data_IF_473269881257
#
_entry.id   IF_473269881257
#
_cell.length_a   1.000
_cell.length_b   1.000
_cell.length_c   1.000
_cell.angle_alpha   90.00
_cell.angle_beta   90.00
_cell.angle_gamma   90.00
#
_symmetry.space_group_name_H-M   'P 1'
#
loop_
_entity.id
_entity.type
_entity.pdbx_description
1 polymer ?
#
# COMPACT_ATOMS: atom_id res chain seq x y z
N UNK A 1 55.44 6.81 -10.91
CA UNK A 1 55.09 6.02 -11.77
C UNK A 1 53.91 5.37 -11.84
N UNK A 2 53.41 6.40 -12.76
CA UNK A 2 51.66 5.78 -12.95
C UNK A 2 51.29 4.64 -13.85
N UNK A 3 51.50 3.51 -14.16
CA UNK A 3 50.88 2.37 -15.14
C UNK A 3 50.04 3.06 -15.87
N UNK A 4 50.01 2.52 -17.53
CA UNK A 4 48.96 3.18 -18.29
C UNK A 4 47.26 2.41 -17.64
N UNK A 5 46.82 3.13 -18.00
CA UNK A 5 44.83 2.61 -17.59
C UNK A 5 44.86 1.32 -18.40
N UNK A 6 45.54 1.37 -19.88
CA UNK A 6 45.10 -0.51 -20.40
C UNK A 6 45.55 -1.24 -19.62
N UNK A 7 47.12 -1.06 -18.79
CA UNK A 7 47.65 -2.20 -18.26
C UNK A 7 46.70 -2.57 -16.99
N UNK A 8 46.52 -1.23 -16.28
CA UNK A 8 45.49 -1.29 -14.66
C UNK A 8 44.40 -2.45 -14.94
N UNK A 9 43.24 -2.32 -16.10
CA UNK A 9 41.80 -3.25 -16.87
C UNK A 9 42.62 -4.28 -16.79
N UNK A 10 43.61 -4.77 -17.28
CA UNK A 10 44.10 -5.85 -17.68
C UNK A 10 44.72 -7.18 -16.58
N UNK A 11 44.95 -6.20 -15.84
CA UNK A 11 45.61 -7.09 -14.24
C UNK A 11 44.19 -7.35 -13.06
N UNK A 12 43.14 -6.23 -13.87
CA UNK A 12 42.13 -6.01 -12.41
C UNK A 12 40.83 -6.54 -13.29
N UNK A 13 40.60 -7.81 -14.30
CA UNK A 13 39.50 -8.16 -14.40
C UNK A 13 37.86 -7.96 -13.67
N UNK A 14 37.07 -7.23 -14.10
CA UNK A 14 35.81 -6.55 -12.88
C UNK A 14 34.88 -8.11 -12.78
N UNK A 15 34.96 -8.51 -11.68
CA UNK A 15 34.05 -9.85 -11.20
C UNK A 15 32.90 -9.20 -11.45
N UNK A 16 31.96 -10.31 -12.38
CA UNK A 16 30.82 -10.12 -12.40
C UNK A 16 30.04 -11.25 -11.23
N UNK A 17 29.32 -10.67 -10.15
CA UNK A 17 28.90 -11.04 -9.88
C UNK A 17 27.72 -11.33 -10.38
N UNK A 18 26.94 -12.53 -10.56
CA UNK A 18 25.25 -12.42 -11.00
C UNK A 18 24.65 -13.75 -10.03
N UNK A 19 23.80 -12.86 -10.24
CA UNK A 19 22.49 -13.77 -8.95
C UNK A 19 22.71 -15.31 -9.59
N UNK A 20 22.51 -16.07 -9.18
CA UNK A 20 22.20 -17.40 -10.10
C UNK A 20 20.60 -17.69 -10.12
N UNK A 21 20.05 -17.68 -11.73
CA UNK A 21 18.82 -17.95 -11.96
C UNK A 21 17.87 -18.91 -11.61
N UNK A 22 17.38 -18.62 -10.71
CA UNK A 22 16.07 -19.66 -9.78
C UNK A 22 15.63 -20.54 -10.87
N UNK A 23 15.51 -21.69 -10.85
CA UNK A 23 14.51 -22.40 -11.61
C UNK A 23 13.34 -22.20 -10.89
N UNK A 24 12.08 -22.61 -11.51
CA UNK A 24 11.00 -22.06 -11.91
C UNK A 24 10.70 -23.24 -11.04
N UNK A 25 10.24 -22.91 -9.69
CA UNK A 25 9.40 -24.68 -9.56
C UNK A 25 8.25 -25.26 -10.01
N UNK A 26 8.56 -26.14 -10.20
CA UNK A 26 7.70 -26.91 -10.97
C UNK A 26 6.51 -27.14 -10.25
N UNK A 27 5.28 -26.68 -10.52
CA UNK A 27 3.71 -26.84 -10.04
C UNK A 27 3.59 -27.84 -9.40
N UNK A 28 4.00 -28.46 -7.71
CA UNK A 28 3.56 -29.24 -7.66
C UNK A 28 1.90 -29.55 -7.39
N UNK A 29 1.04 -29.97 -8.74
CA UNK A 29 0.11 -30.08 -8.19
C UNK A 29 -0.35 -30.76 -7.26
N UNK A 30 -0.87 -30.69 -6.20
CA UNK A 30 -1.12 -31.59 -4.67
C UNK A 30 -1.93 -32.79 -5.07
N UNK A 31 -1.00 -33.86 -4.64
CA UNK A 31 -2.27 -35.06 -5.08
C UNK A 31 -3.50 -35.34 -4.24
N UNK A 32 -4.16 -35.61 -5.10
CA UNK A 32 -5.78 -35.74 -4.32
C UNK A 32 -5.61 -36.24 -2.92
N UNK A 33 -5.51 -35.55 -1.50
CA UNK A 33 -5.78 -35.88 -0.85
C UNK A 33 -6.77 -36.52 -0.37
N UNK A 34 -7.09 -38.11 0.06
CA UNK A 34 -8.03 -38.97 0.53
C UNK A 34 -8.30 -38.84 1.89
N UNK A 35 -9.47 -38.44 2.74
CA UNK A 35 -9.36 -38.18 3.94
C UNK A 35 -9.83 -39.60 4.54
N UNK A 36 -8.90 -39.73 5.36
CA UNK A 36 -9.64 -41.33 6.12
C UNK A 36 -10.70 -41.11 6.72
N UNK A 37 -11.59 -41.91 6.06
CA UNK A 37 -12.75 -42.42 6.72
C UNK A 37 -14.41 -41.75 5.67
N UNK A 38 -13.61 -41.54 4.59
CA UNK A 38 -14.66 -41.13 3.33
C UNK A 38 -14.27 -41.74 2.24
N UNK A 39 -14.97 -42.41 1.63
CA UNK A 39 -14.72 -43.15 0.07
C UNK A 39 -15.16 -42.24 -1.13
N UNK A 40 -15.11 -40.53 -0.96
CA UNK A 40 -15.49 -39.60 -1.96
C UNK A 40 -14.20 -39.18 -2.30
N UNK A 41 -13.78 -39.42 -3.30
CA UNK A 41 -12.78 -38.50 -4.09
C UNK A 41 -13.40 -37.06 -3.74
N UNK A 42 -12.53 -36.31 -3.11
CA UNK A 42 -12.25 -35.17 -3.24
C UNK A 42 -12.42 -33.73 -3.96
N UNK A 43 -13.10 -33.45 -4.99
CA UNK A 43 -13.02 -33.20 -6.22
C UNK A 43 -12.61 -31.25 -5.85
N UNK A 44 -11.82 -30.91 -6.17
CA UNK A 44 -12.17 -29.17 -6.10
C UNK A 44 -12.24 -28.62 -7.35
N UNK A 45 -13.49 -27.61 -7.25
CA UNK A 45 -13.90 -27.24 -8.41
C UNK A 45 -12.88 -25.98 -8.40
N UNK A 46 -12.25 -25.65 -10.06
CA UNK A 46 -11.12 -24.03 -9.74
C UNK A 46 -12.49 -23.36 -10.04
N UNK A 47 -13.56 -22.93 -10.64
CA UNK A 47 -14.44 -21.77 -10.69
C UNK A 47 -14.98 -21.47 -9.49
N UNK A 48 -15.51 -22.37 -8.99
CA UNK A 48 -15.80 -22.51 -7.79
C UNK A 48 -15.48 -21.35 -6.82
N UNK A 49 -15.84 -20.47 -5.69
CA UNK A 49 -15.34 -19.82 -4.10
C UNK A 49 -14.67 -21.17 -3.65
N UNK A 50 -13.81 -20.20 -2.66
CA UNK A 50 -13.00 -21.28 -1.83
C UNK A 50 -13.74 -21.71 -0.72
N UNK A 51 -14.80 -20.87 0.18
CA UNK A 51 -15.48 -21.23 0.58
C UNK A 51 -16.22 -22.32 0.23
N UNK A 52 -17.11 -22.35 -0.48
CA UNK A 52 -17.76 -23.42 -1.49
C UNK A 52 -17.47 -24.69 -1.56
N UNK A 53 -16.25 -25.01 -1.82
CA UNK A 53 -15.62 -25.99 -1.50
C UNK A 53 -15.21 -26.51 -0.52
N UNK A 54 -14.67 -25.65 0.62
CA UNK A 54 -14.39 -26.41 1.74
C UNK A 54 -15.51 -27.05 2.49
N UNK A 55 -17.01 -26.23 1.99
CA UNK A 55 -18.25 -27.11 2.21
C UNK A 55 -18.45 -28.40 1.96
N UNK A 56 -18.15 -28.25 0.35
CA UNK A 56 -18.43 -29.86 -0.49
C UNK A 56 -17.66 -30.83 -0.31
N UNK A 57 -16.33 -29.95 0.33
CA UNK A 57 -15.38 -30.77 1.27
C UNK A 57 -15.80 -31.90 2.55
N UNK A 58 -16.63 -30.85 3.19
CA UNK A 58 -16.92 -31.48 4.40
C UNK A 58 -16.07 -30.94 5.76
N UNK A 59 -15.29 -30.17 5.41
CA UNK A 59 -14.37 -29.27 6.51
C UNK A 59 -15.07 -28.28 7.12
N UNK A 60 -15.09 -28.78 8.36
CA UNK A 60 -15.52 -28.55 9.98
C UNK A 60 -15.35 -26.82 10.12
N UNK A 61 -14.19 -26.75 9.88
CA UNK A 61 -12.88 -25.39 10.25
C UNK A 61 -12.19 -24.49 8.88
N UNK A 62 -12.51 -23.33 8.64
CA UNK A 62 -11.96 -23.23 7.53
C UNK A 62 -10.05 -22.92 8.25
N UNK A 63 -9.29 -23.48 6.88
CA UNK A 63 -7.86 -23.26 7.55
C UNK A 63 -7.15 -22.02 7.24
N UNK A 64 -7.94 -21.18 6.82
CA UNK A 64 -6.35 -19.75 6.71
C UNK A 64 -6.47 -19.13 8.19
N UNK A 65 -7.79 -19.90 8.87
CA UNK A 65 -8.02 -19.17 10.07
C UNK A 65 -7.81 -19.25 11.16
N UNK A 66 -7.45 -21.02 11.05
CA UNK A 66 -7.02 -22.04 12.36
C UNK A 66 -5.47 -21.29 12.48
N UNK A 67 -5.31 -21.12 13.78
CA UNK A 67 -4.04 -20.73 14.21
C UNK A 67 -3.28 -19.10 13.65
N UNK A 68 -3.81 -18.27 13.08
CA UNK A 68 -3.91 -16.96 12.93
C UNK A 68 -4.37 -16.28 14.18
N UNK A 69 -4.85 -16.76 14.77
CA UNK A 69 -5.13 -15.97 16.43
C UNK A 69 -4.42 -17.12 17.53
N UNK A 70 -3.50 -16.79 18.47
CA UNK A 70 -3.33 -16.76 19.86
C UNK A 70 -3.99 -16.64 20.88
N UNK A 71 -4.90 -18.15 20.69
CA UNK A 71 -5.99 -18.20 21.93
C UNK A 71 -7.22 -19.06 21.60
N UNK A 72 -7.31 -19.94 20.97
CA UNK A 72 -8.69 -21.13 20.41
C UNK A 72 -8.41 -22.38 20.90
N UNK A 73 -8.35 -22.78 22.02
CA UNK A 73 -7.83 -24.08 22.90
C UNK A 73 -8.98 -25.28 22.65
N UNK A 74 -10.28 -24.53 22.87
CA UNK A 74 -11.55 -25.55 22.16
C UNK A 74 -12.69 -24.98 21.85
N UNK A 75 -12.41 -25.32 20.57
CA UNK A 75 -14.14 -26.08 19.56
C UNK A 75 -13.87 -25.93 18.09
N UNK A 76 -14.31 -26.80 17.40
CA UNK A 76 -14.21 -26.99 16.21
C UNK A 76 -15.59 -26.64 15.44
N UNK A 77 -15.60 -25.31 14.48
CA UNK A 77 -17.05 -25.64 13.69
C UNK A 77 -17.63 -24.83 12.51
N UNK A 78 -18.42 -25.38 11.55
CA UNK A 78 -19.35 -24.75 10.37
C UNK A 78 -19.99 -23.51 11.01
N UNK A 79 -20.22 -22.49 10.72
CA UNK A 79 -21.55 -21.49 10.81
C UNK A 79 -21.02 -20.51 9.40
N UNK A 80 -21.22 -20.75 8.27
CA UNK A 80 -20.93 -20.51 6.79
C UNK A 80 -19.60 -19.18 7.10
N UNK A 81 -18.55 -20.13 7.58
CA UNK A 81 -17.29 -19.84 7.67
C UNK A 81 -16.50 -18.80 7.88
N UNK A 82 -17.64 -17.43 8.90
CA UNK A 82 -17.27 -16.14 9.09
C UNK A 82 -16.31 -15.64 8.56
N UNK A 83 -16.31 -14.53 7.96
CA UNK A 83 -16.10 -12.80 8.66
C UNK A 83 -17.14 -12.14 8.53
N UNK A 84 -17.58 -11.34 8.93
CA UNK A 84 -18.78 -10.86 9.45
C UNK A 84 -19.36 -10.04 7.80
N UNK A 85 -20.86 -9.80 7.44
CA UNK A 85 -20.63 -9.76 6.06
C UNK A 85 -20.78 -8.12 6.74
N UNK A 86 -20.34 -7.25 5.79
CA UNK A 86 -20.55 -5.80 5.79
C UNK A 86 -21.90 -5.89 4.99
N UNK A 87 -22.52 -4.64 6.00
CA UNK A 87 -24.49 -4.70 5.87
C UNK A 87 -24.92 -4.95 4.73
N UNK A 88 -23.91 -4.60 3.85
CA UNK A 88 -23.68 -4.55 2.28
C UNK A 88 -23.50 -5.44 1.21
N UNK A 89 -23.31 -6.75 1.62
CA UNK A 89 -23.30 -7.87 1.02
C UNK A 89 -22.13 -7.77 -0.56
N UNK A 90 -21.04 -6.77 -0.23
CA UNK A 90 -20.24 -6.88 -1.21
C UNK A 90 -18.66 -7.54 -0.89
N UNK A 91 -18.52 -8.68 -1.38
CA UNK A 91 -17.07 -9.44 -1.08
C UNK A 91 -16.11 -8.25 -1.48
N UNK A 92 -15.73 -7.53 -0.67
CA UNK A 92 -14.38 -7.04 -0.60
C UNK A 92 -13.16 -7.77 0.20
N UNK A 93 -13.12 -8.47 -0.56
CA UNK A 93 -11.48 -9.07 -0.39
C UNK A 93 -10.26 -8.34 -0.34
N UNK A 94 -9.65 -7.79 0.98
CA UNK A 94 -8.27 -7.23 0.77
C UNK A 94 -8.33 -5.50 0.93
N UNK A 95 -8.67 -4.70 2.04
CA UNK A 95 -7.79 -3.58 2.49
C UNK A 95 -7.90 -3.13 3.58
N UNK A 96 -8.65 -3.84 4.62
CA UNK A 96 -9.33 -3.03 5.78
C UNK A 96 -8.29 -3.90 7.07
N UNK A 97 -7.64 -4.46 6.90
CA UNK A 97 -5.94 -4.87 7.78
C UNK A 97 -5.14 -4.09 7.98
N UNK A 98 -4.86 -3.31 6.88
CA UNK A 98 -4.15 -2.64 6.17
C UNK A 98 -3.86 -1.11 7.52
N UNK A 99 -2.43 -1.40 7.77
CA UNK A 99 -2.41 -0.33 8.51
C UNK A 99 -2.63 1.38 8.38
N UNK A 100 -3.11 2.23 9.20
CA UNK A 100 -4.01 3.48 8.77
C UNK A 100 -3.05 4.29 7.86
N UNK A 101 -1.62 4.23 8.39
CA UNK A 101 -0.47 4.67 7.08
C UNK A 101 -0.61 4.27 5.99
N UNK A 102 -0.70 3.13 5.53
CA UNK A 102 -0.75 2.77 4.21
C UNK A 102 -2.12 2.84 3.30
N UNK A 103 -3.10 2.85 4.33
CA UNK A 103 -4.57 3.46 4.04
C UNK A 103 -4.29 5.14 3.78
N UNK A 104 -3.86 6.19 3.82
CA UNK A 104 -3.35 7.67 3.96
C UNK A 104 -2.64 7.28 2.82
N UNK A 105 -1.91 6.61 2.36
CA UNK A 105 -0.94 6.76 1.37
C UNK A 105 -1.99 6.60 0.16
N UNK A 106 -2.28 6.03 0.02
CA UNK A 106 -3.37 4.95 -0.94
C UNK A 106 -4.11 6.05 -0.91
N UNK A 107 -4.84 7.09 -0.05
CA UNK A 107 -6.09 8.10 -0.42
C UNK A 107 -7.20 7.30 0.29
N UNK A 108 -7.25 6.42 0.89
CA UNK A 108 -8.09 4.98 0.89
C UNK A 108 -8.94 6.03 2.81
N UNK A 109 -10.10 5.59 2.82
CA UNK A 109 -10.55 5.88 4.23
C UNK A 109 -9.92 5.03 5.40
N UNK A 110 -9.57 5.95 6.55
CA UNK A 110 -9.01 5.08 7.62
C UNK A 110 -10.60 4.64 8.23
N UNK A 111 -9.53 3.79 9.63
CA UNK A 111 -10.62 3.05 10.12
C UNK A 111 -12.15 3.83 10.58
N UNK A 112 -11.51 4.57 11.14
CA UNK A 112 -12.25 5.95 11.88
C UNK A 112 -13.40 6.23 10.58
N UNK A 113 -13.26 6.25 9.78
CA UNK A 113 -14.20 6.82 8.37
C UNK A 113 -13.64 8.45 8.15
N UNK A 114 -12.90 9.22 9.06
CA UNK A 114 -12.01 10.43 9.13
C UNK A 114 -10.85 10.46 7.47
N UNK A 115 -10.85 11.33 7.37
CA UNK A 115 -9.99 11.29 5.94
C UNK A 115 -8.45 11.54 6.92
N UNK A 116 -7.11 11.10 6.07
CA UNK A 116 -5.97 11.26 6.79
C UNK A 116 -6.20 12.84 7.24
N UNK A 117 -5.39 13.58 8.07
CA UNK A 117 -5.12 14.78 7.91
C UNK A 117 -4.13 14.92 6.90
N UNK A 118 -4.38 16.33 5.77
CA UNK A 118 -3.34 16.52 5.01
C UNK A 118 -1.95 16.27 5.30
N UNK A 119 -1.19 16.27 5.04
CA UNK A 119 0.52 16.12 5.26
C UNK A 119 1.10 17.60 5.08
N UNK A 120 2.25 17.81 6.29
CA UNK A 120 2.63 19.24 5.86
C UNK A 120 3.69 19.29 4.79
N UNK A 121 3.72 20.44 4.02
CA UNK A 121 4.99 20.32 2.91
C UNK A 121 6.09 20.25 3.59
N UNK A 122 7.13 19.78 2.54
CA UNK A 122 8.21 19.87 2.65
C UNK A 122 8.97 21.38 2.78
N UNK A 123 10.31 21.56 3.41
CA UNK A 123 10.50 23.21 3.49
C UNK A 123 10.72 23.71 2.27
N UNK A 124 11.40 22.92 1.50
CA UNK A 124 11.95 23.44 -0.35
C UNK A 124 10.54 23.28 -1.11
N UNK A 125 9.39 22.67 -0.66
CA UNK A 125 7.82 22.78 -1.72
C UNK A 125 7.53 24.11 -0.50
N UNK A 126 7.51 24.76 0.48
CA UNK A 126 7.18 25.57 0.72
C UNK A 126 7.88 27.19 0.25
N UNK A 127 9.18 26.95 -0.49
CA UNK A 127 9.74 28.02 -0.94
C UNK A 127 9.40 27.85 -2.39
N UNK A 128 9.05 26.83 -2.39
CA UNK A 128 8.17 26.34 -3.99
C UNK A 128 7.23 27.36 -4.33
N UNK A 129 6.21 26.96 -3.04
CA UNK A 129 4.57 27.22 -3.39
C UNK A 129 4.65 28.83 -2.99
N UNK A 130 6.06 29.27 -1.90
CA UNK A 130 5.47 30.49 -1.37
C UNK A 130 6.60 31.42 -2.84
N UNK A 131 6.92 31.18 -3.39
CA UNK A 131 7.44 32.09 -5.08
C UNK A 131 5.77 32.52 -5.89
N UNK A 132 5.49 31.20 -6.17
CA UNK A 132 4.51 31.15 -7.02
C UNK A 132 2.97 31.94 -6.47
N UNK A 133 2.65 32.01 -5.13
CA UNK A 133 1.82 32.50 -4.15
C UNK A 133 2.17 34.12 -4.60
N UNK A 134 3.18 34.59 -4.13
CA UNK A 134 3.71 35.90 -4.35
C UNK A 134 4.07 36.44 -5.65
N UNK A 135 3.95 35.61 -6.75
CA UNK A 135 3.58 36.48 -8.42
C UNK A 135 2.31 36.27 -8.52
N UNK A 136 1.74 34.84 -8.40
CA UNK A 136 -0.08 34.61 -9.14
C UNK A 136 -0.93 34.55 -8.32
N UNK A 137 -0.71 34.94 -6.94
CA UNK A 137 -2.15 34.37 -6.09
C UNK A 137 -2.60 34.23 -6.19
N UNK A 138 -3.78 33.71 -6.39
CA UNK A 138 -4.64 32.84 -6.33
C UNK A 138 -4.97 31.74 -7.67
N UNK A 139 -4.43 32.41 -8.96
CA UNK A 139 -4.29 32.29 -10.42
C UNK A 139 -3.75 30.26 -10.53
N UNK A 140 -4.17 29.71 -10.28
CA UNK A 140 -3.98 28.63 -10.19
C UNK A 140 -3.49 28.22 -11.92
N UNK A 141 -4.24 28.78 -12.61
CA UNK A 141 -3.78 28.43 -14.43
C UNK A 141 -2.77 29.15 -14.58
N UNK A 142 -2.20 30.75 -14.66
CA UNK A 142 -1.45 31.38 -14.34
C UNK A 142 -0.12 30.97 -13.89
N UNK A 143 -0.12 29.94 -12.59
CA UNK A 143 0.90 29.92 -12.24
C UNK A 143 1.56 28.05 -12.86
N UNK A 144 0.45 27.40 -13.48
CA UNK A 144 0.54 26.21 -14.14
C UNK A 144 1.23 26.84 -15.49
N UNK A 145 1.12 28.08 -16.21
CA UNK A 145 2.01 28.04 -17.17
C UNK A 145 3.10 28.76 -17.13
N UNK A 146 3.60 29.26 -15.86
CA UNK A 146 4.88 29.94 -15.73
C UNK A 146 5.71 28.59 -15.79
N UNK A 147 6.44 28.80 -16.73
CA UNK A 147 7.64 27.89 -16.94
C UNK A 147 8.70 28.06 -16.30
N UNK A 148 9.01 29.41 -15.83
CA UNK A 148 10.44 29.59 -15.01
C UNK A 148 9.56 29.10 -13.52
N UNK A 149 9.29 29.48 -13.00
CA UNK A 149 8.79 29.46 -11.55
C UNK A 149 8.22 27.71 -11.20
N UNK A 150 7.42 27.36 -12.37
CA UNK A 150 6.91 26.07 -12.37
C UNK A 150 7.54 25.26 -13.04
N UNK A 151 9.02 25.20 -12.91
CA UNK A 151 9.99 24.40 -13.47
C UNK A 151 9.56 22.57 -13.70
N UNK A 152 8.40 22.66 -12.47
CA UNK A 152 8.26 20.98 -12.72
C UNK A 152 7.28 20.82 -13.74
N UNK A 153 6.62 22.06 -14.21
CA UNK A 153 5.27 21.67 -14.93
C UNK A 153 4.34 21.43 -14.35
N UNK A 154 3.92 21.53 -12.79
CA UNK A 154 3.12 20.79 -12.22
C UNK A 154 1.28 21.28 -12.76
N UNK A 155 0.54 20.20 -13.24
CA UNK A 155 -0.67 20.67 -13.48
C UNK A 155 -1.57 21.55 -12.58
N UNK A 156 -2.88 22.29 -13.03
CA UNK A 156 -3.49 23.56 -11.90
C UNK A 156 -3.55 22.83 -10.83
N UNK A 157 -4.45 21.66 -10.72
CA UNK A 157 -5.28 20.70 -9.30
C UNK A 157 -4.19 19.90 -8.62
N UNK A 158 -3.06 20.02 -8.98
CA UNK A 158 -1.88 19.76 -8.28
C UNK A 158 -1.61 21.00 -7.40
N UNK A 159 -1.47 22.38 -8.14
CA UNK A 159 -0.70 23.55 -7.76
C UNK A 159 -1.87 23.90 -6.66
N UNK A 160 -3.52 23.14 -6.68
CA UNK A 160 -4.75 23.61 -5.86
C UNK A 160 -4.17 23.25 -4.79
N UNK A 161 -3.67 21.78 -4.87
CA UNK A 161 -3.85 21.10 -3.30
C UNK A 161 -2.22 21.27 -2.97
N UNK A 162 -1.25 22.01 -3.50
CA UNK A 162 -0.11 21.95 -2.51
C UNK A 162 -0.55 24.20 -2.03
N UNK A 163 -1.06 24.84 -2.52
CA UNK A 163 -1.96 26.04 -1.79
C UNK A 163 -2.64 26.08 -0.71
N UNK A 164 -3.45 25.04 -0.83
CA UNK A 164 -4.47 24.32 0.07
C UNK A 164 -3.77 24.28 1.65
N UNK A 165 -2.45 22.98 0.90
CA UNK A 165 -1.46 22.47 1.90
C UNK A 165 -0.86 23.44 2.55
N UNK A 166 -0.15 24.56 1.70
CA UNK A 166 0.40 25.86 2.28
C UNK A 166 -0.27 26.28 3.31
N UNK A 167 -1.25 26.93 3.09
CA UNK A 167 -2.03 27.95 4.03
C UNK A 167 -2.88 27.55 4.82
N UNK A 168 -2.96 25.93 4.85
CA UNK A 168 -4.00 25.14 5.86
C UNK A 168 -2.58 25.16 7.49
N UNK A 169 -1.34 24.82 7.15
CA UNK A 169 0.15 25.06 8.03
C UNK A 169 0.61 26.39 7.98
N UNK A 170 0.30 27.22 7.40
CA UNK A 170 0.48 28.83 7.68
C UNK A 170 0.04 29.15 8.71
N UNK A 171 -1.71 28.95 8.99
CA UNK A 171 -2.17 29.58 10.18
C UNK A 171 -2.34 28.21 11.05
N UNK A 172 -1.74 27.04 11.45
CA UNK A 172 -1.16 26.21 12.44
C UNK A 172 0.19 27.23 12.87
N UNK A 173 1.09 27.21 12.48
CA UNK A 173 2.18 28.57 13.00
C UNK A 173 1.75 29.55 14.23
N UNK A 174 0.98 30.20 13.70
CA UNK A 174 0.62 30.87 14.28
C UNK A 174 -0.31 31.10 15.46
N UNK A 175 -0.84 30.08 15.31
CA UNK A 175 -1.95 29.40 16.39
C UNK A 175 -0.75 29.00 17.90
N UNK A 176 0.36 28.21 17.45
CA UNK A 176 1.74 27.91 17.93
C UNK A 176 2.35 28.60 19.21
N UNK A 177 2.37 29.97 18.36
CA UNK A 177 2.84 31.48 18.78
C UNK A 177 2.15 31.65 20.04
N UNK A 178 0.74 31.49 19.44
CA UNK A 178 -0.32 32.10 21.07
C UNK A 178 -0.28 31.46 22.27
N UNK A 179 0.15 30.12 22.18
CA UNK A 179 -0.12 29.24 23.58
C UNK A 179 1.26 29.15 23.84
N UNK A 180 2.27 29.49 23.34
CA UNK A 180 2.98 29.62 24.81
C UNK A 180 4.05 30.96 25.13
N UNK A 181 2.76 31.67 25.54
CA UNK A 181 2.42 33.04 26.09
C UNK A 181 1.96 33.04 27.49
N UNK A 182 2.08 32.11 27.96
CA UNK A 182 1.32 32.54 29.44
C UNK A 182 1.72 31.30 30.89
#
# INVERSE_FOLDING_TARGET
>A
MGRSRRAFRKSNPTVRVGLPKRKSAKSLVPDTIVLPGTDTKLEWDGKASLISNYKSMGIVANPNVVGARSGTRHLVQLVSLQKPLSADGSEHYGSDDEPDDVKSVLHKKRSDGKKAPLQKLTTMQRVYVSRLILKHGEDYVAMSKDIKLNQMQHPPGALKLLCERFHKYEKLSDYSETQGAT
#
